data_IF_489558316566
#
_entry.id   IF_489558316566
#
_cell.length_a   1.000
_cell.length_b   1.000
_cell.length_c   1.000
_cell.angle_alpha   90.00
_cell.angle_beta   90.00
_cell.angle_gamma   90.00
#
_symmetry.space_group_name_H-M   'P 1'
#
loop_
_entity.id
_entity.type
_entity.pdbx_description
1 polymer ?
#
# COMPACT_ATOMS: atom_id res chain seq x y z
N UNK A 1 -3.60 10.91 -0.83
CA UNK A 1 -1.97 10.72 -0.68
C UNK A 1 -2.11 9.40 -1.62
N UNK A 2 -0.83 9.32 -2.49
CA UNK A 2 -0.63 8.18 -3.41
C UNK A 2 1.01 7.72 -3.33
N UNK A 3 0.97 6.53 -2.94
CA UNK A 3 2.19 5.64 -2.30
C UNK A 3 2.78 4.86 -3.78
N UNK A 4 3.80 5.03 -4.78
CA UNK A 4 4.37 3.98 -5.46
C UNK A 4 5.61 3.32 -4.47
N UNK A 5 5.26 1.79 -4.48
CA UNK A 5 6.29 1.06 -3.77
C UNK A 5 6.36 0.18 -5.25
N UNK A 6 8.13 -0.13 -5.49
CA UNK A 6 9.17 -0.81 -6.32
C UNK A 6 8.80 -2.10 -5.31
N UNK A 7 8.23 -3.13 -6.22
CA UNK A 7 8.38 -4.83 -5.48
C UNK A 7 9.33 -5.66 -6.86
N UNK A 8 10.38 -6.54 -6.09
CA UNK A 8 10.43 -7.41 -7.35
C UNK A 8 9.92 -8.40 -7.98
N UNK A 9 8.44 -8.37 -7.39
CA UNK A 9 7.87 -9.44 -7.93
C UNK A 9 6.91 -9.30 -9.60
N UNK A 10 7.02 -8.04 -9.52
CA UNK A 10 7.09 -7.37 -11.45
C UNK A 10 7.14 -6.64 -11.81
N UNK A 11 6.71 -6.31 -13.31
CA UNK A 11 7.30 -5.13 -13.78
C UNK A 11 6.44 -3.48 -13.64
N UNK A 12 5.53 -3.41 -12.37
CA UNK A 12 4.98 -2.65 -12.15
C UNK A 12 4.55 -2.06 -10.97
N UNK A 13 4.99 -1.20 -10.36
CA UNK A 13 4.83 -0.48 -9.05
C UNK A 13 3.27 -0.65 -8.47
N UNK A 14 3.70 -1.27 -7.22
CA UNK A 14 2.38 -1.27 -6.16
C UNK A 14 1.75 -0.11 -6.07
N UNK A 15 1.04 0.81 -6.33
CA UNK A 15 0.28 1.64 -6.40
C UNK A 15 -0.53 1.56 -4.94
N UNK A 16 -0.45 2.46 -3.76
CA UNK A 16 -1.62 2.69 -2.42
C UNK A 16 -2.06 3.89 -2.71
N UNK A 17 -3.18 4.34 -2.77
CA UNK A 17 -4.03 5.29 -2.90
C UNK A 17 -4.70 5.68 -1.76
N UNK A 18 -4.88 6.16 -0.51
CA UNK A 18 -5.86 7.18 -0.01
C UNK A 18 -5.95 8.35 -0.60
N UNK A 19 -7.62 8.61 -0.72
CA UNK A 19 -8.15 9.81 -0.45
C UNK A 19 -9.25 9.99 0.35
N UNK A 20 -8.90 10.63 1.56
CA UNK A 20 -9.62 10.44 2.69
C UNK A 20 -10.88 11.50 2.42
N UNK A 21 -10.65 12.65 1.42
CA UNK A 21 -12.11 13.78 1.22
C UNK A 21 -12.97 12.67 0.32
N UNK A 22 -12.78 11.52 -0.95
CA UNK A 22 -13.86 10.38 -0.91
C UNK A 22 -13.92 9.48 0.01
N UNK A 23 -13.03 9.40 1.06
CA UNK A 23 -12.93 7.70 1.74
C UNK A 23 -12.59 6.79 0.56
N UNK A 24 -11.80 7.25 -0.45
CA UNK A 24 -11.44 5.96 -1.30
C UNK A 24 -10.08 5.34 -1.12
N UNK A 25 -10.15 4.14 -0.57
CA UNK A 25 -9.03 3.46 -0.07
C UNK A 25 -8.64 2.13 -1.05
N UNK A 26 -7.48 2.47 -1.89
CA UNK A 26 -7.26 1.55 -2.98
C UNK A 26 -6.25 1.43 -3.14
N UNK A 27 -5.62 -0.30 -3.24
CA UNK A 27 -4.07 -0.62 -3.01
C UNK A 27 -4.21 -1.16 -4.73
N UNK A 28 -3.15 -1.22 -5.39
CA UNK A 28 -2.72 -1.99 -6.76
C UNK A 28 -1.67 -2.29 -6.47
N UNK A 29 -1.66 -4.00 -6.72
CA UNK A 29 -0.28 -4.70 -6.73
C UNK A 29 0.19 -4.68 -7.92
N UNK A 30 1.82 -4.76 -8.23
CA UNK A 30 2.17 -5.24 -9.18
C UNK A 30 1.98 -6.33 -10.42
N UNK A 31 1.15 -7.53 -9.61
CA UNK A 31 0.10 -8.51 -10.65
C UNK A 31 -1.34 -7.99 -11.18
N UNK A 32 -1.08 -6.50 -11.74
CA UNK A 32 -2.72 -5.97 -11.76
C UNK A 32 -3.50 -6.31 -11.26
N UNK A 33 -3.58 -7.10 -10.20
CA UNK A 33 -5.03 -6.91 -9.33
C UNK A 33 -4.92 -5.99 -8.46
N UNK A 34 -5.55 -5.20 -7.90
CA UNK A 34 -6.22 -4.19 -6.83
C UNK A 34 -7.33 -4.41 -5.74
N UNK A 35 -7.30 -4.08 -4.57
CA UNK A 35 -7.99 -4.44 -3.97
C UNK A 35 -8.69 -3.11 -3.06
N UNK A 36 -10.21 -3.02 -3.08
CA UNK A 36 -10.67 -1.59 -2.21
C UNK A 36 -10.94 -1.90 -1.07
N UNK A 37 -10.44 -1.19 0.10
CA UNK A 37 -11.40 -0.69 1.62
C UNK A 37 -12.22 0.24 1.79
N UNK A 38 -13.12 -0.12 2.82
CA UNK A 38 -13.57 0.93 2.53
C UNK A 38 -12.98 1.71 4.30
N UNK A 39 -11.79 1.41 4.78
CA UNK A 39 -11.35 2.29 6.07
C UNK A 39 -9.78 2.42 5.65
N UNK A 40 -8.54 2.99 6.55
CA UNK A 40 -7.83 2.92 5.95
C UNK A 40 -7.33 1.92 6.73
N UNK A 41 -7.65 1.69 8.04
CA UNK A 41 -7.26 0.53 9.15
C UNK A 41 -7.24 -1.08 8.54
N UNK A 42 -8.46 -1.07 7.78
CA UNK A 42 -8.38 -2.57 7.37
C UNK A 42 -7.48 -2.25 5.96
N UNK A 43 -7.15 -1.40 5.19
CA UNK A 43 -6.06 -1.23 4.30
C UNK A 43 -4.61 -1.37 4.51
N UNK A 44 -4.44 -0.96 5.90
CA UNK A 44 -3.21 -1.09 6.50
C UNK A 44 -3.13 -2.40 7.22
N UNK A 45 -3.75 -2.96 7.20
CA UNK A 45 -3.46 -4.41 8.00
C UNK A 45 -3.81 -5.41 7.18
N UNK A 46 -4.15 -5.34 5.80
CA UNK A 46 -4.27 -6.11 4.33
C UNK A 46 -2.61 -5.70 4.24
N UNK A 47 -2.55 -4.48 4.06
CA UNK A 47 -0.87 -4.08 3.52
C UNK A 47 0.02 -5.04 4.73
N UNK A 48 -0.09 -5.33 5.52
CA UNK A 48 1.01 -6.02 6.51
C UNK A 48 0.83 -7.59 6.66
N UNK A 49 -0.82 -7.89 6.66
CA UNK A 49 -0.64 -9.34 6.07
C UNK A 49 -0.36 -9.93 4.70
N UNK A 50 -0.61 -9.01 3.50
CA UNK A 50 -0.19 -9.50 2.39
C UNK A 50 1.60 -9.02 1.82
N UNK A 51 1.65 -8.12 2.11
CA UNK A 51 3.19 -7.44 1.92
C UNK A 51 4.31 -7.25 3.30
N UNK A 52 5.28 -8.28 2.77
CA UNK A 52 6.73 -7.56 3.50
C UNK A 52 7.46 -6.72 3.03
N UNK A 53 8.24 -6.28 3.57
CA UNK A 53 9.07 -5.02 3.67
C UNK A 53 9.86 -5.78 2.49
N UNK A 54 10.49 -7.27 2.55
CA UNK A 54 11.27 -8.17 1.37
C UNK A 54 10.72 -8.06 0.55
N UNK A 55 9.58 -8.24 0.23
CA UNK A 55 9.20 -7.94 -1.39
C UNK A 55 9.30 -7.15 -1.96
N UNK A 56 9.89 -5.91 -1.07
CA UNK A 56 10.21 -4.58 -2.00
C UNK A 56 11.59 -3.92 -2.23
N UNK A 57 11.99 -3.76 -3.78
CA UNK A 57 13.38 -2.89 -3.70
C UNK A 57 14.04 -2.28 -2.28
N UNK A 58 12.90 -1.32 -1.73
CA UNK A 58 13.22 -0.28 -1.35
C UNK A 58 12.69 -0.33 -0.01
N UNK A 59 13.01 -1.42 0.72
CA UNK A 59 12.01 -1.86 2.27
C UNK A 59 12.12 -0.40 3.27
N UNK A 60 13.05 0.56 2.75
CA UNK A 60 12.83 2.19 3.31
C UNK A 60 11.62 2.99 3.02
N UNK A 61 11.09 2.92 1.40
CA UNK A 61 10.03 3.27 1.50
C UNK A 61 8.70 3.16 2.12
N UNK A 62 8.82 1.63 1.94
CA UNK A 62 7.82 1.32 2.84
C UNK A 62 7.27 1.11 4.20
N UNK A 63 8.29 1.02 4.97
CA UNK A 63 8.41 1.42 6.37
C UNK A 63 7.96 2.89 6.60
N UNK A 64 8.20 4.27 5.72
CA UNK A 64 7.57 5.20 5.63
C UNK A 64 6.20 5.09 5.22
N UNK A 65 5.80 4.41 4.19
CA UNK A 65 4.69 4.77 3.66
C UNK A 65 3.88 4.19 5.02
N UNK A 66 4.14 2.91 5.48
CA UNK A 66 3.51 2.32 6.62
C UNK A 66 3.05 3.08 7.91
N UNK A 67 4.16 4.06 8.29
CA UNK A 67 4.46 5.32 8.99
C UNK A 67 3.34 6.26 8.98
N UNK A 68 3.24 6.68 7.86
CA UNK A 68 2.54 7.70 7.27
C UNK A 68 1.01 6.93 7.58
N UNK A 69 0.58 5.45 7.26
CA UNK A 69 -0.44 5.09 7.22
C UNK A 69 -0.73 5.11 8.88
N UNK A 70 -0.31 4.55 9.76
CA UNK A 70 -0.18 4.60 11.36
C UNK A 70 -0.80 5.82 11.37
N UNK A 71 -0.45 6.89 11.26
CA UNK A 71 -1.45 7.95 11.58
C UNK A 71 -2.94 7.92 11.63
N UNK A 72 -3.41 7.00 11.16
CA UNK A 72 -4.70 6.40 10.22
C UNK A 72 -5.21 5.42 11.37
N UNK A 73 -4.13 4.48 12.42
CA UNK A 73 -4.68 3.62 13.04
C UNK A 73 -4.96 4.31 14.62
#
# INVERSE_FOLDING_TARGET
MEFFLNSYDGALPVEVTLDEDNGRYMIRKSDTSGEYFNSPLEMVKWIRDNFKPDDFCIPAEFTQMMKSLAQFE
#
